data_IF_692507390618
#
_entry.id   IF_692507390618
#
_cell.length_a   1.000
_cell.length_b   1.000
_cell.length_c   1.000
_cell.angle_alpha   90.00
_cell.angle_beta   90.00
_cell.angle_gamma   90.00
#
_symmetry.space_group_name_H-M   'P 1'
#
loop_
_entity.id
_entity.type
_entity.pdbx_description
1 polymer ?
#
# COMPACT_ATOMS: atom_id res chain seq x y z
N UNK A 1 8.49 12.91 21.13
CA UNK A 1 8.56 12.12 20.13
C UNK A 1 7.21 12.32 19.15
N UNK A 2 7.44 11.88 17.98
CA UNK A 2 6.15 12.49 17.13
C UNK A 2 5.28 11.61 17.44
N UNK A 3 3.69 11.48 17.04
CA UNK A 3 2.73 10.91 17.25
C UNK A 3 2.80 9.65 16.30
N UNK A 4 3.32 8.44 16.45
CA UNK A 4 3.12 7.37 15.82
C UNK A 4 1.84 7.80 14.54
N UNK A 5 2.42 7.10 13.74
CA UNK A 5 2.15 6.53 11.98
C UNK A 5 1.18 5.56 12.46
N UNK A 6 -0.57 5.76 12.28
CA UNK A 6 -1.36 5.04 12.15
C UNK A 6 -2.16 4.32 10.52
N UNK A 7 -2.23 3.09 10.58
CA UNK A 7 -2.87 2.70 9.84
C UNK A 7 -4.14 2.10 9.79
N UNK A 8 -5.52 1.41 9.54
CA UNK A 8 -6.63 0.89 9.80
C UNK A 8 -7.00 0.26 8.56
N UNK A 9 -6.72 -0.92 8.50
CA UNK A 9 -7.67 -2.37 7.59
C UNK A 9 -8.80 -2.62 8.11
N UNK A 10 -10.01 -3.19 7.07
CA UNK A 10 -10.82 -3.83 7.03
C UNK A 10 -10.39 -5.67 6.36
N UNK A 11 -10.16 -6.64 6.89
CA UNK A 11 -9.58 -7.95 5.92
C UNK A 11 -10.93 -8.43 6.21
N UNK A 12 -11.29 -9.10 5.04
CA UNK A 12 -11.91 -9.93 5.03
C UNK A 12 -11.65 -11.78 4.94
N UNK A 13 -11.35 -11.70 6.32
CA UNK A 13 -11.21 -12.96 7.10
C UNK A 13 -11.11 -12.89 8.60
N UNK A 14 -11.19 -14.21 9.26
CA UNK A 14 -11.57 -14.25 10.83
C UNK A 14 -10.09 -13.96 11.44
N UNK A 15 -10.53 -13.40 12.78
CA UNK A 15 -9.00 -12.53 13.60
C UNK A 15 -7.92 -14.21 13.23
N UNK A 16 -8.57 -15.22 13.77
CA UNK A 16 -7.48 -16.49 13.75
C UNK A 16 -6.91 -16.92 12.21
N UNK A 17 -7.32 -16.52 11.80
CA UNK A 17 -6.40 -16.68 9.95
C UNK A 17 -5.53 -15.40 9.73
N UNK A 18 -6.18 -14.15 10.41
CA UNK A 18 -5.10 -13.03 10.25
C UNK A 18 -4.26 -12.98 11.11
N UNK A 19 -3.95 -13.70 12.28
CA UNK A 19 -3.12 -13.43 13.57
C UNK A 19 -2.17 -14.84 12.57
N UNK A 20 -3.01 -15.74 12.39
CA UNK A 20 -1.91 -16.91 11.71
C UNK A 20 -1.40 -16.67 10.42
N UNK A 21 -1.45 -15.86 9.42
CA UNK A 21 -0.78 -15.10 8.26
C UNK A 21 0.09 -14.01 9.26
N UNK A 22 -0.19 -13.52 10.18
CA UNK A 22 0.84 -12.68 10.72
C UNK A 22 1.51 -13.38 11.43
N UNK A 23 1.84 -14.54 11.96
CA UNK A 23 2.56 -15.28 12.84
C UNK A 23 3.59 -16.66 12.49
N UNK A 24 3.20 -17.25 11.22
CA UNK A 24 3.47 -18.13 10.09
C UNK A 24 4.56 -17.88 9.28
N UNK A 25 6.00 -18.00 9.63
CA UNK A 25 7.17 -17.89 8.69
C UNK A 25 6.68 -18.10 8.00
N UNK A 26 5.69 -19.39 7.17
CA UNK A 26 5.26 -19.91 5.65
C UNK A 26 5.19 -18.62 4.86
N UNK A 27 3.96 -18.21 5.72
CA UNK A 27 3.05 -17.15 5.23
C UNK A 27 3.18 -15.94 5.09
N UNK A 28 4.18 -15.35 6.00
CA UNK A 28 4.88 -14.29 6.22
C UNK A 28 5.71 -14.81 4.68
N UNK A 29 6.74 -15.22 4.62
CA UNK A 29 7.34 -15.69 2.92
C UNK A 29 6.67 -15.66 1.65
N UNK A 30 5.37 -14.98 1.91
CA UNK A 30 4.42 -15.59 0.68
C UNK A 30 3.91 -13.61 0.82
N UNK A 31 3.73 -13.23 1.79
CA UNK A 31 2.74 -11.87 1.65
C UNK A 31 3.70 -10.70 1.93
N UNK A 32 4.66 -11.06 2.59
CA UNK A 32 5.61 -9.65 3.50
C UNK A 32 6.98 -9.65 2.96
N UNK A 33 7.78 -10.82 3.19
CA UNK A 33 9.35 -10.67 2.90
C UNK A 33 9.60 -11.92 2.04
N UNK A 34 10.92 -12.00 1.44
CA UNK A 34 11.69 -12.93 0.95
C UNK A 34 11.91 -14.34 1.72
N UNK A 35 12.52 -13.45 2.95
CA UNK A 35 12.80 -14.65 4.29
C UNK A 35 12.23 -14.31 5.99
N UNK A 36 11.35 -14.80 6.46
CA UNK A 36 10.79 -14.62 7.89
C UNK A 36 11.44 -16.06 8.58
N UNK A 37 11.43 -15.70 9.82
CA UNK A 37 11.94 -17.33 11.02
C UNK A 37 10.65 -16.34 12.06
N UNK A 38 9.70 -17.50 12.65
CA UNK A 38 8.83 -17.04 13.93
C UNK A 38 8.72 -18.31 14.55
N UNK A 39 9.18 -17.89 15.83
CA UNK A 39 9.31 -18.66 17.26
C UNK A 39 8.93 -17.54 18.51
N UNK A 40 7.75 -17.93 18.57
CA UNK A 40 7.21 -16.44 19.30
C UNK A 40 7.06 -17.30 20.79
N UNK A 41 7.63 -16.56 21.57
CA UNK A 41 8.03 -14.81 21.57
C UNK A 41 8.78 -14.57 21.86
N UNK A 42 9.93 -15.52 21.73
CA UNK A 42 11.58 -15.50 21.25
C UNK A 42 11.71 -14.74 19.91
N UNK A 43 11.22 -14.99 18.79
CA UNK A 43 11.69 -14.74 17.26
C UNK A 43 10.73 -14.55 16.66
N UNK A 44 10.74 -12.96 16.33
CA UNK A 44 9.84 -12.60 15.01
C UNK A 44 10.87 -11.67 13.83
N UNK A 45 11.23 -12.42 12.71
CA UNK A 45 12.47 -11.98 12.12
C UNK A 45 11.89 -12.10 10.93
N UNK A 46 12.17 -10.96 9.49
CA UNK A 46 11.65 -10.83 8.06
C UNK A 46 12.85 -10.13 7.20
N UNK A 47 13.05 -10.44 6.38
CA UNK A 47 14.61 -9.84 5.61
C UNK A 47 14.33 -10.31 4.08
N UNK A 48 15.20 -10.03 3.43
CA UNK A 48 15.69 -10.00 2.06
C UNK A 48 15.03 -9.13 1.27
N UNK A 49 15.23 -8.69 -0.08
CA UNK A 49 15.21 -7.59 -0.81
C UNK A 49 13.85 -6.91 -0.65
N UNK A 50 12.68 -7.41 -0.53
CA UNK A 50 11.68 -6.69 -0.20
C UNK A 50 11.32 -6.06 0.97
N UNK A 51 12.14 -6.32 2.29
CA UNK A 51 11.99 -5.94 3.70
C UNK A 51 13.02 -4.55 3.44
N UNK A 52 12.98 -3.34 4.21
CA UNK A 52 13.76 -1.84 3.93
C UNK A 52 14.81 -2.79 4.92
N UNK A 53 16.18 -2.40 4.28
CA UNK A 53 17.08 -2.74 5.06
C UNK A 53 17.22 -4.25 5.94
N UNK A 54 16.83 -4.94 4.48
CA UNK A 54 16.83 -6.07 4.49
C UNK A 54 17.93 -7.38 4.70
N UNK A 55 19.24 -6.64 4.37
CA UNK A 55 20.58 -7.44 4.42
C UNK A 55 20.35 -8.53 5.70
N UNK A 56 20.27 -7.78 6.48
CA UNK A 56 19.76 -9.14 8.06
C UNK A 56 18.21 -8.86 8.50
N UNK A 57 17.96 -9.94 9.24
CA UNK A 57 16.32 -9.30 10.30
C UNK A 57 17.16 -8.44 11.44
N UNK A 58 16.28 -7.52 11.29
CA UNK A 58 16.39 -6.35 12.38
C UNK A 58 15.12 -6.16 13.03
N UNK A 59 14.36 -7.50 13.72
CA UNK A 59 12.99 -7.15 14.26
C UNK A 59 13.50 -8.29 15.40
N UNK A 60 13.20 -7.42 16.66
CA UNK A 60 12.66 -8.07 17.98
C UNK A 60 10.87 -7.94 18.30
N UNK A 61 11.11 -9.26 19.07
CA UNK A 61 9.46 -9.35 19.48
C UNK A 61 9.40 -8.39 20.88
N UNK A 62 8.19 -7.89 21.17
CA UNK A 62 8.00 -6.65 22.45
C UNK A 62 6.78 -7.12 23.26
N UNK A 63 5.93 -7.73 22.36
CA UNK A 63 4.43 -8.61 22.80
C UNK A 63 3.86 -9.33 21.83
N UNK A 64 3.42 -10.12 22.41
CA UNK A 64 2.22 -11.07 21.54
C UNK A 64 1.24 -11.74 22.51
N UNK A 65 0.00 -11.43 22.08
CA UNK A 65 -1.09 -12.23 22.25
C UNK A 65 -2.05 -12.56 21.06
N UNK A 66 -3.46 -12.75 21.91
CA UNK A 66 -4.05 -13.21 20.71
C UNK A 66 -4.84 -12.20 19.75
N UNK A 67 -4.25 -10.88 20.07
CA UNK A 67 -4.87 -10.01 19.35
C UNK A 67 -3.81 -8.81 18.84
N UNK A 68 -2.76 -9.40 19.40
CA UNK A 68 -1.57 -7.78 19.23
C UNK A 68 -0.23 -8.71 18.97
N UNK A 69 0.50 -7.88 18.14
CA UNK A 69 1.84 -8.20 17.54
C UNK A 69 2.81 -6.88 18.05
N UNK A 70 3.53 -6.62 18.82
CA UNK A 70 4.26 -5.95 18.69
C UNK A 70 5.50 -5.95 18.80
N UNK A 71 6.99 -5.12 17.77
CA UNK A 71 8.09 -5.62 17.90
C UNK A 71 8.93 -4.32 17.21
N UNK A 72 10.19 -4.16 18.08
CA UNK A 72 11.27 -3.49 17.68
C UNK A 72 11.90 -3.70 16.29
N UNK A 73 11.76 -2.58 15.25
CA UNK A 73 12.42 -2.80 14.07
C UNK A 73 13.48 -1.63 14.22
N UNK A 74 14.80 -2.19 14.11
CA UNK A 74 15.93 -0.93 13.84
C UNK A 74 16.05 -0.54 12.37
N UNK A 75 15.98 0.23 11.92
CA UNK A 75 16.34 1.15 10.63
C UNK A 75 16.90 2.50 10.68
N UNK A 76 18.26 2.38 10.15
CA UNK A 76 19.00 3.70 10.38
C UNK A 76 19.86 3.90 11.49
N UNK A 77 19.71 2.67 12.21
CA UNK A 77 20.57 2.92 13.19
C UNK A 77 19.76 3.30 14.77
N UNK A 78 18.29 3.51 14.30
CA UNK A 78 17.09 3.67 15.44
C UNK A 78 16.10 3.01 15.33
N UNK A 79 16.12 2.57 17.10
CA UNK A 79 15.29 1.69 17.34
C UNK A 79 13.68 1.92 16.93
N UNK A 80 12.75 1.49 15.85
CA UNK A 80 11.54 1.46 16.00
C UNK A 80 10.44 0.82 16.61
N UNK A 81 9.40 1.22 16.75
CA UNK A 81 8.17 0.10 17.14
C UNK A 81 6.95 -0.07 15.85
N UNK A 82 6.39 -1.23 15.62
CA UNK A 82 5.78 -1.45 15.48
C UNK A 82 4.79 -2.44 15.96
N UNK A 83 3.65 -2.15 16.16
CA UNK A 83 2.12 -2.50 16.93
C UNK A 83 1.20 -2.70 15.70
N UNK A 84 0.87 -3.96 15.62
CA UNK A 84 -0.39 -5.12 14.79
C UNK A 84 -1.42 -4.97 15.97
N UNK A 85 -2.56 -4.76 15.92
CA UNK A 85 -3.82 -4.66 17.21
C UNK A 85 -4.91 -5.60 15.79
N UNK A 86 -5.39 -6.71 16.34
CA UNK A 86 -6.59 -7.26 15.55
C UNK A 86 -7.55 -7.32 16.44
N UNK A 87 -8.76 -6.80 15.55
CA UNK A 87 -10.31 -6.88 16.33
C UNK A 87 -11.15 -7.07 15.40
N UNK A 88 -11.74 -8.03 15.87
CA UNK A 88 -13.15 -8.87 15.07
C UNK A 88 -14.15 -7.50 15.30
N UNK A 89 -14.67 -7.91 13.72
CA UNK A 89 -15.51 -6.92 13.08
C UNK A 89 -16.79 -7.83 12.82
N UNK A 90 -16.51 -8.67 12.57
CA UNK A 90 -17.82 -9.80 12.38
C UNK A 90 -17.25 -11.39 12.25
N UNK A 91 -18.19 -12.58 12.10
CA UNK A 91 -17.31 -13.67 12.25
C UNK A 91 -16.33 -13.64 10.96
N UNK A 92 -16.77 -13.19 9.82
CA UNK A 92 -15.78 -13.37 9.19
C UNK A 92 -14.80 -12.14 8.23
N UNK A 93 -14.82 -11.16 9.28
CA UNK A 93 -14.27 -9.45 9.05
C UNK A 93 -13.37 -9.36 10.64
N UNK A 94 -12.21 -9.54 10.11
CA UNK A 94 -11.26 -8.12 11.12
C UNK A 94 -10.43 -7.02 11.17
N UNK A 95 -10.68 -5.99 11.32
CA UNK A 95 -9.99 -4.82 11.41
C UNK A 95 -8.89 -5.30 11.97
N UNK A 96 -7.69 -4.59 11.40
CA UNK A 96 -6.49 -4.60 11.85
C UNK A 96 -5.81 -3.24 11.95
N UNK A 97 -5.29 -2.61 13.07
CA UNK A 97 -5.09 -1.19 13.53
C UNK A 97 -3.21 -1.60 13.32
N UNK A 98 -2.39 -0.83 12.67
CA UNK A 98 -1.22 -0.55 12.59
C UNK A 98 -0.45 0.67 13.50
N UNK A 99 0.17 0.24 14.03
CA UNK A 99 1.35 1.79 14.57
C UNK A 99 2.45 1.53 14.26
N UNK A 100 3.33 2.34 13.99
CA UNK A 100 4.74 2.92 13.23
C UNK A 100 5.32 4.08 14.08
N UNK A 101 6.22 3.62 14.78
CA UNK A 101 6.36 4.75 15.51
C UNK A 101 8.04 5.08 14.62
N UNK A 102 8.58 6.42 14.77
CA UNK A 102 9.26 7.17 14.02
C UNK A 102 9.49 7.23 12.80
N UNK A 103 8.60 7.28 12.04
CA UNK A 103 7.93 7.87 10.38
C UNK A 103 7.86 9.69 10.74
N UNK A 104 8.96 10.21 10.22
CA UNK A 104 9.04 11.36 9.76
C UNK A 104 8.70 11.53 8.33
N UNK A 105 7.92 12.58 7.78
CA UNK A 105 7.97 13.23 6.42
C UNK A 105 9.04 13.84 5.77
N UNK A 106 10.07 14.78 6.51
CA UNK A 106 11.30 14.39 6.18
C UNK A 106 12.29 13.75 5.73
N UNK A 107 11.78 12.41 6.41
CA UNK A 107 12.68 10.98 5.77
C UNK A 107 12.28 10.53 4.82
N UNK A 108 11.15 11.22 4.43
CA UNK A 108 10.59 10.49 2.56
C UNK A 108 11.41 11.44 2.01
N UNK A 109 11.26 12.72 2.81
CA UNK A 109 12.47 13.87 1.22
C UNK A 109 13.64 13.89 1.29
N UNK A 110 14.21 13.07 2.23
CA UNK A 110 15.63 13.23 2.38
C UNK A 110 15.65 11.46 1.48
N UNK A 111 15.53 10.65 1.27
CA UNK A 111 15.18 9.47 1.05
C UNK A 111 16.17 8.46 2.08
N UNK A 112 15.68 9.00 3.29
CA UNK A 112 16.09 7.55 4.35
C UNK A 112 15.61 7.09 4.59
N UNK A 113 15.83 5.69 5.30
CA UNK A 113 15.26 4.19 5.25
C UNK A 113 13.97 4.15 5.71
N UNK A 114 13.90 5.21 6.95
CA UNK A 114 12.66 4.89 7.42
C UNK A 114 11.46 5.94 6.57
N UNK A 115 11.84 6.51 5.59
CA UNK A 115 10.90 7.16 4.80
C UNK A 115 10.13 6.63 4.12
N UNK A 116 10.33 5.25 4.06
CA UNK A 116 9.45 4.38 2.92
C UNK A 116 8.51 3.43 3.82
N UNK A 117 8.32 3.69 5.74
CA UNK A 117 7.71 2.88 5.97
C UNK A 117 6.33 3.00 6.13
N UNK A 118 5.93 3.99 5.79
CA UNK A 118 4.18 4.62 5.23
C UNK A 118 3.36 3.49 4.41
N UNK A 119 4.27 3.73 3.32
CA UNK A 119 3.95 2.88 2.17
C UNK A 119 4.73 1.67 2.13
N UNK A 120 5.69 0.77 2.92
CA UNK A 120 5.56 0.15 3.08
C UNK A 120 4.61 -0.87 3.89
N UNK A 121 4.14 -0.21 4.61
CA UNK A 121 3.05 -0.61 5.59
C UNK A 121 1.55 -0.73 4.94
N UNK A 122 1.38 -0.09 3.78
CA UNK A 122 -0.37 0.29 3.16
C UNK A 122 0.23 -1.04 2.22
N UNK A 123 1.43 -1.30 1.40
CA UNK A 123 1.63 -2.33 0.41
C UNK A 123 1.81 -3.44 0.99
N UNK A 124 2.94 -3.57 2.32
CA UNK A 124 2.23 -5.22 2.57
C UNK A 124 1.15 -5.40 3.61
N UNK A 125 0.05 -4.41 4.03
CA UNK A 125 -0.93 -4.68 4.58
C UNK A 125 -1.74 -5.33 3.33
N UNK A 126 -1.96 -4.27 2.04
CA UNK A 126 -2.38 -4.81 0.83
C UNK A 126 -2.68 -6.36 0.51
N UNK A 127 -1.21 -6.32 0.28
CA UNK A 127 -0.51 -7.90 0.26
C UNK A 127 -1.29 -9.43 1.39
N UNK A 128 -1.28 -8.67 2.71
CA UNK A 128 -1.91 -9.56 3.48
C UNK A 128 -3.59 -9.78 3.08
N UNK A 129 -3.96 -8.87 2.54
CA UNK A 129 -5.08 -9.04 2.12
C UNK A 129 -5.30 -9.94 0.71
N UNK A 130 -4.65 -9.31 -0.20
CA UNK A 130 -4.91 -10.62 -0.99
C UNK A 130 -4.40 -11.96 -1.10
N UNK A 131 -3.35 -11.97 -0.12
CA UNK A 131 -3.23 -13.51 0.51
C UNK A 131 -4.72 -14.14 1.19
N UNK A 132 -4.95 -13.71 2.28
CA UNK A 132 -6.38 -14.24 2.54
C UNK A 132 -7.61 -14.48 2.18
N UNK A 133 -7.68 -13.98 1.16
CA UNK A 133 -8.60 -13.71 -0.37
C UNK A 133 -8.08 -14.69 -1.20
N UNK A 134 -6.89 -15.43 -0.94
CA UNK A 134 -6.41 -16.13 -1.96
C UNK A 134 -5.94 -15.88 -3.55
N UNK A 135 -5.92 -14.17 -3.59
CA UNK A 135 -5.44 -13.56 -4.89
C UNK A 135 -3.71 -13.78 -4.97
N UNK A 136 -3.91 -13.19 -6.31
CA UNK A 136 -2.78 -12.66 -6.55
C UNK A 136 -2.33 -11.47 -5.71
N UNK A 137 -0.86 -12.20 -5.48
CA UNK A 137 -0.53 -10.90 -4.68
C UNK A 137 0.04 -9.39 -5.77
N UNK A 138 0.14 -8.64 -5.07
CA UNK A 138 0.80 -7.28 -6.02
C UNK A 138 2.45 -7.28 -5.91
N UNK A 139 2.83 -7.05 -6.89
CA UNK A 139 4.69 -6.72 -6.82
C UNK A 139 4.71 -6.17 -5.38
N UNK A 140 5.71 -6.90 -5.08
CA UNK A 140 6.32 -6.10 -3.53
C UNK A 140 7.76 -5.39 -4.17
N UNK A 141 8.25 -3.99 -3.46
CA UNK A 141 9.52 -3.36 -3.76
C UNK A 141 10.71 -3.80 -3.75
N UNK A 142 11.37 -4.06 -4.38
CA UNK A 142 12.30 -4.60 -4.64
C UNK A 142 14.18 -3.27 -3.91
N UNK A 143 14.20 -3.54 -2.84
CA UNK A 143 15.04 -2.37 -1.98
C UNK A 143 16.45 -2.31 -2.82
N UNK A 144 16.59 -3.28 -3.89
CA UNK A 144 18.15 -3.65 -4.36
C UNK A 144 18.38 -3.51 -5.63
N UNK A 145 16.95 -3.02 -5.91
CA UNK A 145 17.20 -2.33 -7.77
C UNK A 145 16.46 -0.95 -7.94
N UNK A 146 17.48 -0.42 -8.66
CA UNK A 146 16.20 0.59 -9.60
C UNK A 146 15.45 0.02 -10.45
N UNK A 147 15.14 -1.00 -10.84
CA UNK A 147 14.44 -1.29 -12.17
C UNK A 147 13.07 -1.65 -11.66
N UNK A 148 12.00 -0.43 -11.79
CA UNK A 148 10.73 0.20 -11.32
C UNK A 148 9.69 -0.32 -12.68
N UNK A 149 9.30 -1.38 -12.55
CA UNK A 149 8.23 -2.29 -13.76
C UNK A 149 7.62 -2.83 -12.77
N UNK A 150 6.48 -3.06 -12.96
CA UNK A 150 5.48 -4.00 -12.32
C UNK A 150 4.37 -4.24 -13.19
N UNK A 151 3.51 -5.90 -13.42
CA UNK A 151 2.19 -5.67 -13.70
C UNK A 151 1.20 -6.53 -13.42
N UNK A 152 -0.14 -6.15 -13.06
CA UNK A 152 -0.99 -6.87 -12.53
C UNK A 152 -1.60 -6.94 -13.64
N UNK A 153 -2.85 -7.88 -13.58
CA UNK A 153 -4.01 -8.47 -14.10
C UNK A 153 -5.60 -7.46 -13.52
N UNK A 154 -6.14 -6.98 -14.27
CA UNK A 154 -7.18 -6.17 -13.42
C UNK A 154 -8.75 -7.14 -14.24
N UNK A 155 -9.65 -7.45 -13.70
CA UNK A 155 -10.76 -8.07 -14.03
C UNK A 155 -11.83 -7.10 -14.49
N UNK A 156 -11.65 -6.22 -15.19
CA UNK A 156 -12.17 -5.12 -16.07
C UNK A 156 -11.96 -5.00 -17.45
N UNK A 157 -12.80 -4.31 -18.45
CA UNK A 157 -12.70 -3.70 -19.21
C UNK A 157 -11.69 -2.57 -19.39
N UNK A 158 -10.81 -2.74 -20.18
CA UNK A 158 -9.66 -1.69 -20.18
C UNK A 158 -10.31 -0.46 -20.34
N UNK A 159 -11.36 0.17 -21.13
CA UNK A 159 -12.22 1.27 -20.79
C UNK A 159 -12.33 1.87 -19.29
N UNK A 160 -12.59 0.82 -18.64
CA UNK A 160 -12.86 1.42 -17.71
C UNK A 160 -12.65 1.50 -16.32
N UNK A 161 -11.02 0.86 -16.62
CA UNK A 161 -9.82 0.99 -15.93
C UNK A 161 -8.86 2.22 -16.59
N UNK A 162 -8.69 2.18 -18.37
CA UNK A 162 -8.37 3.74 -18.14
C UNK A 162 -9.02 4.70 -17.79
N UNK A 163 -10.63 4.81 -17.92
CA UNK A 163 -11.59 6.07 -16.91
C UNK A 163 -11.00 6.20 -15.50
N UNK A 164 -10.99 5.21 -15.01
CA UNK A 164 -10.57 5.08 -13.22
C UNK A 164 -9.15 5.90 -13.25
N UNK A 165 -8.62 5.90 -13.84
CA UNK A 165 -6.55 5.95 -14.17
C UNK A 165 -7.12 8.11 -14.15
N UNK A 166 -8.07 8.12 -15.14
CA UNK A 166 -7.77 9.64 -15.66
C UNK A 166 -8.76 10.35 -15.32
N UNK A 167 -9.95 10.04 -14.35
CA UNK A 167 -11.17 10.83 -14.66
C UNK A 167 -11.20 11.11 -13.09
N UNK A 168 -10.97 12.45 -12.32
CA UNK A 168 -10.74 12.95 -11.44
C UNK A 168 -11.43 12.45 -10.22
N UNK A 169 -12.49 12.39 -10.75
CA UNK A 169 -14.24 11.87 -9.28
C UNK A 169 -13.49 10.37 -8.99
N UNK A 170 -12.85 9.55 -10.58
CA UNK A 170 -13.28 7.52 -9.93
C UNK A 170 -11.37 7.77 -9.10
N UNK A 171 -10.84 8.60 -9.89
CA UNK A 171 -9.55 8.69 -9.53
C UNK A 171 -9.45 8.67 -7.99
N UNK A 172 -9.99 10.10 -6.94
CA UNK A 172 -10.13 10.55 -5.78
C UNK A 172 -10.87 9.10 -4.70
N UNK A 173 -12.31 8.86 -5.82
CA UNK A 173 -12.75 7.27 -5.07
C UNK A 173 -11.65 6.42 -4.87
N UNK A 174 -10.79 5.50 -5.46
CA UNK A 174 -10.53 4.32 -5.16
C UNK A 174 -9.11 4.83 -4.25
N UNK A 175 -8.57 6.42 -4.79
CA UNK A 175 -7.07 6.81 -3.87
C UNK A 175 -7.43 6.84 -2.46
N UNK A 176 -8.74 7.49 -2.30
CA UNK A 176 -9.26 7.63 -0.86
C UNK A 176 -8.59 9.01 -0.33
N UNK A 177 -8.52 9.86 -1.26
CA UNK A 177 -8.08 11.19 -1.01
C UNK A 177 -7.99 12.08 -2.24
N UNK A 178 -8.52 13.41 -2.74
CA UNK A 178 -8.50 14.11 -3.76
C UNK A 178 -7.29 13.89 -4.72
N UNK A 179 -7.94 13.32 -6.24
CA UNK A 179 -7.12 13.81 -6.85
C UNK A 179 -7.56 14.88 -8.09
N UNK A 180 -6.72 15.73 -8.19
CA UNK A 180 -7.33 16.19 -9.78
C UNK A 180 -6.26 16.03 -11.05
N UNK A 181 -7.09 16.18 -12.23
CA UNK A 181 -6.43 15.69 -12.94
C UNK A 181 -6.97 16.10 -14.64
N UNK A 182 -6.13 16.31 -15.48
CA UNK A 182 -6.30 17.13 -16.73
C UNK A 182 -5.76 16.39 -17.71
N UNK A 183 -6.75 15.54 -18.37
CA UNK A 183 -6.05 14.20 -19.00
C UNK A 183 -6.00 14.48 -20.58
N UNK A 184 -5.22 15.04 -20.98
CA UNK A 184 -4.01 15.53 -22.00
C UNK A 184 -2.75 15.90 -21.57
N UNK A 185 -2.11 15.77 -22.49
CA UNK A 185 -0.76 16.22 -22.55
C UNK A 185 -0.42 18.04 -22.16
N UNK A 186 0.41 18.28 -21.20
CA UNK A 186 0.42 19.65 -20.04
C UNK A 186 -0.67 19.59 -19.42
N UNK A 187 -1.08 18.71 -19.17
CA UNK A 187 -1.92 19.02 -17.93
C UNK A 187 -1.83 18.69 -16.83
N UNK A 188 -2.19 18.69 -15.66
CA UNK A 188 -1.83 19.03 -14.37
C UNK A 188 -2.30 16.89 -13.83
N UNK A 189 -1.56 16.76 -12.78
CA UNK A 189 -1.78 15.57 -11.96
C UNK A 189 -1.65 16.18 -10.67
N UNK A 190 -2.97 16.20 -9.81
CA UNK A 190 -2.27 16.62 -8.06
C UNK A 190 -2.94 16.01 -7.46
N UNK A 191 -1.89 15.56 -6.81
CA UNK A 191 -2.34 14.32 -5.77
C UNK A 191 -2.49 15.38 -4.39
N UNK A 192 -3.58 15.13 -3.91
CA UNK A 192 -4.33 15.92 -3.00
C UNK A 192 -5.72 17.37 -3.35
N UNK A 193 -5.77 17.47 -4.48
CA UNK A 193 -6.42 18.19 -5.85
C UNK A 193 -5.68 19.11 -6.25
N UNK A 194 -6.24 19.86 -7.16
CA UNK A 194 -5.78 21.29 -7.45
C UNK A 194 -5.91 22.16 -6.55
N UNK A 195 -6.52 22.21 -5.55
CA UNK A 195 -6.68 23.16 -4.45
C UNK A 195 -5.01 23.31 -3.96
N UNK A 196 -4.53 21.89 -3.73
CA UNK A 196 -3.57 21.53 -3.11
C UNK A 196 -2.04 22.53 -3.15
N UNK A 197 -1.81 23.26 -4.52
CA UNK A 197 -1.07 24.26 -4.84
C UNK A 197 -0.03 22.78 -5.66
N UNK A 198 0.34 21.85 -5.37
CA UNK A 198 1.22 21.16 -6.11
C UNK A 198 0.81 19.95 -7.33
N UNK A 199 1.49 20.14 -8.38
CA UNK A 199 0.37 19.37 -9.35
C UNK A 199 1.89 18.97 -10.37
N UNK A 200 1.75 17.73 -10.47
CA UNK A 200 3.02 17.27 -11.63
C UNK A 200 2.27 17.48 -12.80
N UNK A 201 2.81 17.17 -13.98
CA UNK A 201 2.76 17.10 -15.18
C UNK A 201 2.35 15.84 -16.36
N UNK A 202 1.45 15.87 -17.10
CA UNK A 202 1.15 14.76 -18.19
C UNK A 202 1.52 15.02 -19.27
N UNK A 203 2.61 14.67 -19.34
CA UNK A 203 3.83 14.30 -20.02
C UNK A 203 3.19 13.68 -21.97
N UNK A 204 2.72 12.23 -21.09
CA UNK A 204 1.71 11.81 -22.76
C UNK A 204 0.54 11.44 -22.24
N UNK A 205 -0.28 10.68 -23.81
CA UNK A 205 -1.22 10.20 -23.02
C UNK A 205 -1.89 9.59 -24.24
N UNK A 206 -2.24 8.46 -24.65
CA UNK A 206 -3.30 7.31 -25.37
C UNK A 206 -3.95 7.52 -25.21
N UNK A 207 -5.57 7.85 -25.81
CA UNK A 207 -6.32 7.16 -24.76
C UNK A 207 -6.76 6.05 -24.86
N UNK A 208 -7.51 5.44 -23.85
CA UNK A 208 -7.76 3.88 -23.07
C UNK A 208 -6.81 3.40 -23.34
N UNK A 209 -5.39 3.81 -23.28
CA UNK A 209 -3.91 2.38 -23.58
C UNK A 209 -2.86 3.37 -22.66
N UNK A 210 -2.53 4.62 -22.73
CA UNK A 210 -1.45 5.14 -22.00
C UNK A 210 -1.35 6.57 -21.26
N UNK A 211 -0.84 6.33 -20.07
CA UNK A 211 -1.04 7.93 -19.68
C UNK A 211 0.49 7.83 -18.53
N UNK A 212 1.13 9.02 -19.02
CA UNK A 212 2.29 9.19 -18.35
C UNK A 212 2.70 11.02 -17.61
N UNK A 213 3.19 10.48 -16.70
CA UNK A 213 2.65 11.44 -15.44
C UNK A 213 4.25 12.00 -14.98
N UNK A 214 5.01 13.28 -15.02
CA UNK A 214 6.40 13.71 -14.78
C UNK A 214 6.13 14.53 -13.40
N UNK A 215 6.45 13.75 -12.35
CA UNK A 215 6.96 14.36 -11.10
C UNK A 215 7.87 15.07 -10.63
N UNK A 216 8.41 15.25 -11.51
CA UNK A 216 9.80 16.12 -10.92
C UNK A 216 11.65 15.44 -10.44
N UNK A 217 11.92 15.41 -9.71
CA UNK A 217 12.82 14.52 -8.87
C UNK A 217 12.42 13.51 -8.87
N UNK A 218 11.36 12.67 -8.79
CA UNK A 218 10.96 11.38 -9.13
C UNK A 218 10.59 10.60 -9.97
N UNK A 219 10.68 11.12 -10.78
CA UNK A 219 10.61 10.98 -12.23
C UNK A 219 9.57 11.04 -13.03
N UNK A 220 9.32 10.11 -14.00
CA UNK A 220 8.29 10.19 -14.94
C UNK A 220 8.05 8.57 -14.43
N UNK A 221 6.22 8.60 -14.06
CA UNK A 221 5.39 7.25 -13.71
C UNK A 221 4.63 7.05 -14.87
N UNK A 222 4.02 5.80 -15.42
CA UNK A 222 3.54 5.39 -16.83
C UNK A 222 2.69 4.09 -16.57
N UNK A 223 1.79 4.34 -16.40
CA UNK A 223 0.79 3.23 -17.02
C UNK A 223 -0.02 2.71 -18.45
N UNK A 224 0.60 1.83 -18.41
CA UNK A 224 0.02 1.17 -20.12
C UNK A 224 -0.79 -0.41 -19.42
N UNK A 225 -1.66 0.59 -20.57
CA UNK A 225 -3.32 -0.96 -20.42
C UNK A 225 -2.76 -1.63 -21.58
N UNK A 226 -3.11 -3.30 -21.65
CA UNK A 226 -3.11 -4.27 -22.82
C UNK A 226 -4.16 -4.93 -22.77
N UNK A 227 -5.17 -5.32 -23.42
CA UNK A 227 -5.92 -5.92 -23.42
C UNK A 227 -5.18 -7.69 -23.14
N UNK A 228 -5.88 -8.23 -22.24
CA UNK A 228 -5.45 -9.72 -22.04
C UNK A 228 -6.50 -10.62 -21.56
N UNK A 229 -7.14 -11.14 -22.72
CA UNK A 229 -8.32 -12.51 -22.55
C UNK A 229 -9.54 -11.93 -21.94
N UNK A 230 -10.12 -10.83 -22.18
CA UNK A 230 -11.48 -10.01 -21.63
C UNK A 230 -10.62 -9.27 -20.42
N UNK A 231 -9.78 -9.03 -20.07
CA UNK A 231 -8.90 -8.47 -18.75
C UNK A 231 -8.46 -7.14 -19.03
N UNK A 232 -7.77 -6.75 -18.56
CA UNK A 232 -6.65 -5.96 -18.31
C UNK A 232 -5.18 -5.97 -17.78
N UNK A 233 -4.47 -6.02 -18.98
CA UNK A 233 -3.30 -6.04 -18.08
C UNK A 233 -2.37 -4.70 -17.80
N UNK A 234 -2.38 -4.35 -16.90
CA UNK A 234 -1.95 -2.91 -16.27
C UNK A 234 -0.17 -2.93 -15.98
N UNK A 235 0.27 -2.21 -16.65
CA UNK A 235 1.99 -2.44 -16.62
C UNK A 235 2.01 -0.87 -16.08
N UNK A 236 2.98 -0.68 -15.04
CA UNK A 236 3.24 0.61 -14.23
C UNK A 236 4.74 0.50 -14.41
N UNK A 237 5.18 1.75 -14.26
CA UNK A 237 6.67 1.91 -14.62
C UNK A 237 7.20 2.95 -14.01
N UNK A 238 8.13 3.59 -13.16
CA UNK A 238 8.87 4.76 -12.85
C UNK A 238 10.10 4.63 -13.13
N UNK A 239 10.31 5.67 -14.06
CA UNK A 239 11.47 6.22 -15.02
C UNK A 239 12.14 7.73 -14.81
N UNK A 240 13.50 7.30 -15.19
CA UNK A 240 14.20 9.03 -15.28
C UNK A 240 14.35 9.90 -14.04
N UNK A 241 14.21 9.26 -12.49
CA UNK A 241 14.94 9.37 -11.78
C UNK A 241 16.11 9.18 -11.35
N UNK A 242 16.86 9.23 -10.49
CA UNK A 242 18.80 9.44 -10.04
C UNK A 242 18.25 8.12 -9.13
N UNK A 243 18.47 7.22 -9.92
CA UNK A 243 19.37 5.81 -10.24
C UNK A 243 20.31 5.30 -8.63
N UNK A 244 20.95 5.95 -8.31
CA UNK A 244 21.68 6.10 -6.67
C UNK A 244 20.44 6.64 -5.90
N UNK A 245 19.84 7.35 -5.97
CA UNK A 245 18.29 7.52 -4.76
C UNK A 245 17.51 7.40 -5.01
N UNK A 246 16.98 5.86 -5.42
CA UNK A 246 15.40 5.41 -6.33
C UNK A 246 13.92 5.70 -5.29
N UNK A 247 13.27 6.43 -6.07
CA UNK A 247 12.43 6.54 -5.30
C UNK A 247 11.31 5.88 -4.17
N UNK A 248 12.03 4.79 -3.96
CA UNK A 248 11.13 3.66 -3.14
C UNK A 248 9.85 3.87 -2.29
N UNK A 249 9.71 5.07 -1.68
CA UNK A 249 8.79 5.71 -0.86
C UNK A 249 7.42 5.99 -2.20
N UNK A 250 7.66 6.31 -2.67
CA UNK A 250 6.63 6.71 -3.86
C UNK A 250 6.29 5.68 -4.65
N UNK A 251 7.62 4.72 -5.22
CA UNK A 251 7.18 3.74 -6.02
C UNK A 251 6.48 2.71 -5.32
N UNK A 252 6.45 2.56 -3.76
CA UNK A 252 5.46 1.66 -2.59
C UNK A 252 4.45 2.12 -2.44
N UNK A 253 4.16 3.29 -2.48
CA UNK A 253 2.77 4.09 -3.04
C UNK A 253 2.08 4.07 -3.64
N UNK A 254 2.65 4.16 -4.58
CA UNK A 254 1.54 4.06 -6.39
C UNK A 254 1.65 1.95 -5.94
N UNK A 255 2.51 1.50 -6.06
CA UNK A 255 2.01 -0.31 -6.04
C UNK A 255 0.85 -0.23 -5.03
N UNK A 256 1.27 0.02 -3.54
CA UNK A 256 -0.17 -0.06 -2.33
C UNK A 256 -1.28 0.52 -3.52
N UNK A 257 -1.17 1.52 -4.39
CA UNK A 257 -2.52 2.16 -4.54
C UNK A 257 -3.57 1.13 -5.72
N UNK A 258 -2.69 0.53 -6.27
CA UNK A 258 -3.27 -0.61 -7.72
C UNK A 258 -3.90 -1.77 -6.41
N UNK A 259 -3.84 -1.65 -5.18
CA UNK A 259 -4.82 -2.91 -4.76
C UNK A 259 -6.29 -2.25 -4.77
N UNK A 260 -6.46 -0.78 -4.24
CA UNK A 260 -7.90 -0.46 -4.27
C UNK A 260 -8.18 -0.15 -5.93
N UNK A 261 -7.19 -0.09 -6.85
CA UNK A 261 -7.11 0.65 -8.22
C UNK A 261 -8.17 -0.80 -8.87
N UNK A 262 -7.72 -2.05 -8.35
CA UNK A 262 -8.10 -2.79 -8.91
C UNK A 262 -9.54 -3.45 -8.03
N UNK A 263 -9.47 -3.01 -7.12
CA UNK A 263 -10.74 -3.60 -6.46
C UNK A 263 -12.00 -2.91 -7.13
N UNK A 264 -11.74 -1.67 -7.11
CA UNK A 264 -12.98 -0.87 -7.21
C UNK A 264 -13.32 -1.17 -8.87
N UNK A 265 -12.60 -1.21 -10.07
CA UNK A 265 -12.48 -2.06 -10.96
C UNK A 265 -13.32 -3.50 -11.20
N UNK A 266 -12.90 -4.42 -10.19
CA UNK A 266 -13.09 -5.93 -10.20
C UNK A 266 -15.02 -6.16 -9.18
N UNK A 267 -15.27 -5.11 -8.43
CA UNK A 267 -16.41 -5.49 -7.46
C UNK A 267 -17.16 -4.96 -7.85
N UNK A 268 -18.56 -5.38 -7.98
CA UNK A 268 -19.64 -4.20 -7.91
C UNK A 268 -20.07 -3.55 -7.02
N UNK A 269 -20.05 -3.96 -5.55
CA UNK A 269 -20.49 -2.98 -4.41
C UNK A 269 -18.96 -2.72 -3.51
N UNK A 270 -17.79 -2.41 -4.35
CA UNK A 270 -16.74 -1.95 -3.67
C UNK A 270 -17.01 -1.04 -2.54
N UNK A 271 -16.55 -1.51 -2.02
CA UNK A 271 -15.80 -0.95 -0.37
C UNK A 271 -14.39 -0.39 -0.18
N UNK A 272 -13.63 0.99 0.19
CA UNK A 272 -12.35 0.66 0.91
C UNK A 272 -12.33 0.04 1.15
N UNK A 273 -11.01 -1.08 1.72
CA UNK A 273 -10.47 -1.39 2.24
C UNK A 273 -9.81 -0.88 3.85
N UNK A 274 -9.51 0.71 3.49
CA UNK A 274 -8.76 1.48 4.43
C UNK A 274 -9.82 2.34 5.17
N UNK A 275 -9.70 2.36 6.62
CA UNK A 275 -10.17 3.06 7.10
C UNK A 275 -9.66 4.63 7.72
N UNK A 276 -10.34 5.76 7.42
CA UNK A 276 -10.01 6.64 8.07
C UNK A 276 -9.15 7.29 9.26
N UNK A 277 -10.43 6.11 10.62
CA UNK A 277 -10.54 6.38 12.06
C UNK A 277 -10.21 4.81 12.15
N UNK A 278 -9.97 4.22 13.53
CA UNK A 278 -10.62 3.13 14.09
C UNK A 278 -11.51 3.29 14.13
N UNK A 279 -12.48 2.44 14.02
CA UNK A 279 -13.90 2.17 14.09
C UNK A 279 -14.19 1.61 15.84
N UNK A 280 -14.95 2.39 16.02
CA UNK A 280 -15.60 2.44 17.93
C UNK A 280 -16.08 0.99 17.82
N UNK A 281 -15.82 0.69 19.31
CA UNK A 281 -16.44 -0.98 19.74
C UNK A 281 -17.28 -0.64 19.87
N UNK A 282 -18.32 0.67 20.13
CA UNK A 282 -19.84 0.24 20.50
C UNK A 282 -20.53 0.38 19.34
N UNK A 283 -21.54 -0.39 19.07
CA UNK A 283 -22.47 -0.86 17.91
C UNK A 283 -23.34 1.15 18.37
N UNK A 284 -23.32 1.90 16.77
CA UNK A 284 -23.85 3.11 17.30
C UNK A 284 -25.30 2.61 17.36
N UNK A 285 -26.14 3.02 18.56
CA UNK A 285 -27.25 2.98 18.49
C UNK A 285 -27.85 4.01 17.95
N UNK A 286 -28.32 3.73 16.57
CA UNK A 286 -29.28 4.69 15.86
C UNK A 286 -30.34 5.43 17.09
N UNK A 287 -29.90 6.38 17.40
CA UNK A 287 -31.21 7.28 18.15
C UNK A 287 -32.03 7.34 17.20
N UNK A 288 -32.64 6.45 17.32
CA UNK A 288 -34.54 6.63 16.75
C UNK A 288 -35.20 7.70 17.46
N UNK A 289 -34.81 9.16 16.75
CA UNK A 289 -35.63 10.72 17.05
C UNK A 289 -36.86 10.42 16.57
N UNK A 290 -38.17 9.97 17.22
CA UNK A 290 -39.33 10.26 17.31
C UNK A 290 -39.87 11.55 16.99
#
# INVERSE_FOLDING_TARGET
MSEPMKLHARLAAPVEAVRRALTDAAELRVWLAEHAEVELPQRYEFWGRYTPEGDAPHQRPLHVDDETLRFAWTLDGVETTTEIRLRAESADSTILSLSQSHFDFADVISGAPRGVLQTYWYLSTANLALHLEGQPLLPKVDFTSAEMRSEILIDAPMAKVFTSLTDSEQASAWFGHPIGIEPWVGGRYAMGGFESGHAAKVVDLDPGRMVSVDWGPPGVTTWELAESEGKTKLTFVQSGFDEAHPPYAGWAGSLSGLYELRRYNELADWQPMWLTEEPSAEPQTATAAG
#
